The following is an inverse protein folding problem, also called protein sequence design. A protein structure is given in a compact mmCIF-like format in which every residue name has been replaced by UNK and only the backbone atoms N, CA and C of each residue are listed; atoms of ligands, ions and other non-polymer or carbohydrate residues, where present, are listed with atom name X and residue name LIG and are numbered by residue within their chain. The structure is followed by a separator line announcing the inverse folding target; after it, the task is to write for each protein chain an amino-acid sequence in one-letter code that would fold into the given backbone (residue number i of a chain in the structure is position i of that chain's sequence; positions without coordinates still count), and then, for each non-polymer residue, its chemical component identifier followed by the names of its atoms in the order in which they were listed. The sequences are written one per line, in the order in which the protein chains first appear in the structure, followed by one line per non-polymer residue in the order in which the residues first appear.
data_IF_365322810712
#
_entry.id   IF_365322810712
#
_cell.length_a   1.000
_cell.length_b   1.000
_cell.length_c   1.000
_cell.angle_alpha   90.00
_cell.angle_beta   90.00
_cell.angle_gamma   90.00
#
_symmetry.space_group_name_H-M   'P 1'
#
loop_
_entity.id
_entity.type
_entity.pdbx_description
1 polymer ?
#
# COMPACT_ATOMS: atom_id res chain seq x y z
N UNK A 1 -3.18 16.76 -16.65
CA UNK A 1 -2.62 15.85 -16.02
C UNK A 1 -2.78 14.30 -15.17
N UNK A 2 -2.33 13.13 -15.79
CA UNK A 2 -2.94 12.25 -15.53
C UNK A 2 -2.75 11.26 -14.03
N UNK A 3 -3.94 11.00 -13.76
CA UNK A 3 -3.26 10.39 -12.13
C UNK A 3 -3.39 8.76 -12.24
N UNK A 4 -2.56 8.07 -11.54
CA UNK A 4 -2.52 6.61 -10.54
C UNK A 4 -3.03 6.48 -9.46
N UNK A 5 -3.65 5.32 -9.05
CA UNK A 5 -4.34 5.17 -7.95
C UNK A 5 -3.49 3.88 -8.04
N UNK A 6 -2.52 3.34 -7.11
CA UNK A 6 -1.58 2.06 -6.71
C UNK A 6 -1.83 2.00 -5.23
N UNK A 7 -2.50 0.62 -5.10
CA UNK A 7 -2.42 0.39 -3.75
C UNK A 7 -2.43 -0.75 -3.33
N UNK A 8 -2.42 -1.18 -1.93
CA UNK A 8 -2.23 -2.70 -1.38
C UNK A 8 -3.41 -2.80 -0.86
N UNK A 9 -4.20 -3.87 -0.69
CA UNK A 9 -4.73 -3.86 0.43
C UNK A 9 -5.17 -5.68 0.61
N UNK A 10 -5.75 -6.01 1.62
CA UNK A 10 -6.19 -7.13 2.26
C UNK A 10 -7.85 -7.21 2.41
N UNK A 11 -8.11 -8.51 1.93
CA UNK A 11 -9.16 -9.10 2.05
C UNK A 11 -8.62 -10.24 3.24
N UNK A 12 -10.32 -10.77 3.59
CA UNK A 12 -10.11 -12.06 4.71
C UNK A 12 -10.22 -11.41 6.44
N UNK A 13 -9.17 -11.83 6.93
CA UNK A 13 -8.91 -11.39 8.57
C UNK A 13 -8.61 -9.92 8.32
N UNK A 14 -9.33 -9.03 9.17
CA UNK A 14 -8.93 -7.79 8.99
C UNK A 14 -9.23 -7.29 10.10
N UNK A 15 -8.62 -6.19 10.89
CA UNK A 15 -8.94 -5.44 12.33
C UNK A 15 -9.86 -4.53 12.22
N UNK A 16 -11.27 -4.63 12.34
CA UNK A 16 -11.97 -3.34 11.88
C UNK A 16 -13.12 -3.20 13.29
N UNK A 17 -12.82 -1.70 13.67
CA UNK A 17 -14.03 -1.49 14.86
C UNK A 17 -13.87 -2.13 15.85
N UNK A 18 -12.40 -2.37 16.52
CA UNK A 18 -11.70 -3.54 17.65
C UNK A 18 -11.92 -5.05 17.51
N UNK A 19 -12.21 -5.39 16.64
CA UNK A 19 -12.14 -7.06 16.17
C UNK A 19 -11.72 -7.19 15.13
N UNK A 20 -11.78 -8.38 14.52
CA UNK A 20 -11.20 -9.45 13.59
C UNK A 20 -12.54 -9.64 12.86
N UNK A 21 -12.72 -9.08 11.62
CA UNK A 21 -13.55 -8.90 10.34
C UNK A 21 -13.28 -9.69 9.27
N UNK A 22 -13.78 -10.56 8.69
CA UNK A 22 -13.94 -11.08 7.02
C UNK A 22 -13.78 -10.14 6.11
N UNK A 23 -13.85 -9.72 5.52
CA UNK A 23 -13.58 -9.15 4.23
C UNK A 23 -13.65 -9.37 2.79
N UNK A 24 -14.80 -9.09 1.99
CA UNK A 24 -14.53 -9.45 0.10
C UNK A 24 -13.88 -8.52 -0.48
N UNK A 25 -14.21 -7.11 0.03
CA UNK A 25 -13.04 -6.40 -0.39
C UNK A 25 -12.50 -5.38 1.02
N UNK A 26 -10.89 -5.69 0.40
CA UNK A 26 -9.87 -4.24 1.98
C UNK A 26 -10.45 -2.94 2.17
N UNK A 27 -10.46 -2.89 3.18
CA UNK A 27 -10.41 -1.13 3.22
C UNK A 27 -9.99 -0.43 2.09
N UNK A 28 -8.58 -0.58 2.06
CA UNK A 28 -7.67 0.03 0.96
C UNK A 28 -8.05 0.38 -0.26
N UNK A 29 -8.61 -1.28 -0.70
CA UNK A 29 -9.54 -0.90 -1.94
C UNK A 29 -10.66 -0.17 -2.03
N UNK A 30 -11.65 -0.27 -1.17
CA UNK A 30 -12.71 0.45 -1.11
C UNK A 30 -12.18 1.78 -1.61
N UNK A 31 -11.44 2.59 -0.74
CA UNK A 31 -10.90 3.99 -0.73
C UNK A 31 -10.87 4.75 -2.05
N UNK A 32 -9.72 3.21 -2.66
CA UNK A 32 -9.16 3.51 -3.66
C UNK A 32 -10.24 3.86 -4.86
N UNK A 33 -11.25 2.77 -4.61
CA UNK A 33 -12.41 3.22 -5.47
C UNK A 33 -12.81 3.81 -5.90
N UNK A 34 -13.48 4.78 -4.29
CA UNK A 34 -13.98 5.92 -3.87
C UNK A 34 -12.93 7.29 -4.89
N UNK A 35 -11.44 7.07 -4.60
CA UNK A 35 -10.55 7.97 -5.14
C UNK A 35 -10.65 8.07 -6.49
N UNK A 36 -10.97 6.83 -7.17
CA UNK A 36 -11.22 6.66 -8.61
C UNK A 36 -12.65 7.49 -9.04
N UNK A 37 -13.54 7.37 -8.34
CA UNK A 37 -14.64 8.00 -8.61
C UNK A 37 -14.42 9.44 -9.01
N UNK A 38 -14.34 10.09 -7.75
CA UNK A 38 -13.75 11.48 -7.08
C UNK A 38 -12.40 11.99 -8.32
N UNK A 39 -11.31 11.37 -8.80
CA UNK A 39 -10.12 11.86 -9.48
C UNK A 39 -10.20 11.73 -11.02
N UNK A 40 -10.83 10.58 -10.98
CA UNK A 40 -10.85 9.93 -12.80
C UNK A 40 -9.15 8.61 -13.15
N UNK A 41 -8.38 8.67 -11.81
CA UNK A 41 -7.17 7.96 -12.46
C UNK A 41 -7.36 6.59 -12.67
N UNK A 42 -6.37 5.76 -12.74
CA UNK A 42 -6.74 4.76 -12.99
C UNK A 42 -6.14 3.83 -11.76
N UNK A 43 -6.79 2.90 -11.52
CA UNK A 43 -6.42 1.74 -10.74
C UNK A 43 -5.54 0.69 -10.61
N UNK A 44 -4.50 0.49 -10.02
CA UNK A 44 -3.78 -0.32 -10.12
C UNK A 44 -3.07 -1.05 -8.66
N UNK A 45 -3.88 -2.33 -8.91
CA UNK A 45 -3.77 -3.23 -7.25
C UNK A 45 -2.30 -3.81 -7.07
N UNK A 46 -1.64 -3.71 -6.19
CA UNK A 46 -0.48 -4.08 -5.86
C UNK A 46 -0.72 -5.64 -5.51
N UNK A 47 -0.06 -6.98 -5.74
CA UNK A 47 -0.03 -8.13 -5.42
C UNK A 47 0.77 -9.22 -5.12
N UNK A 48 1.24 -9.32 -4.08
CA UNK A 48 2.59 -10.39 -3.99
C UNK A 48 2.24 -11.30 -4.34
N UNK A 49 3.38 -11.91 -4.86
CA UNK A 49 3.46 -13.57 -5.51
C UNK A 49 2.90 -14.71 -4.92
N UNK A 50 3.41 -14.00 -3.49
CA UNK A 50 3.22 -15.10 -2.52
C UNK A 50 2.62 -14.58 -1.51
N UNK A 51 1.46 -14.09 -1.15
CA UNK A 51 0.31 -13.49 -0.48
C UNK A 51 0.18 -14.15 1.04
N UNK A 52 0.39 -13.06 2.13
CA UNK A 52 0.01 -13.59 3.43
C UNK A 52 -1.40 -14.28 3.71
N UNK A 53 -1.57 -14.97 4.87
CA UNK A 53 -2.98 -15.55 4.86
C UNK A 53 -3.92 -14.80 5.00
N UNK A 54 -5.03 -15.03 5.05
CA UNK A 54 -6.23 -14.45 5.18
C UNK A 54 -6.76 -14.72 6.64
N UNK A 55 -5.65 -16.07 7.83
CA UNK A 55 -6.01 -15.39 9.00
C UNK A 55 -5.33 -14.24 9.26
N UNK A 56 -6.17 -13.41 9.95
CA UNK A 56 -5.56 -11.71 10.89
C UNK A 56 -4.13 -12.32 11.46
N UNK A 57 -4.28 -13.26 12.75
CA UNK A 57 -3.25 -13.70 13.07
C UNK A 57 -2.18 -14.13 12.81
N UNK A 58 -2.19 -15.53 11.85
CA UNK A 58 -0.78 -15.66 11.37
C UNK A 58 -0.41 -14.77 10.22
N UNK A 59 -1.23 -13.80 9.76
CA UNK A 59 -0.63 -12.79 8.10
C UNK A 59 0.04 -11.75 9.56
N UNK A 60 -0.50 -11.37 10.56
CA UNK A 60 -0.09 -10.06 11.57
C UNK A 60 1.60 -10.51 11.82
N UNK A 61 1.85 -12.03 12.38
CA UNK A 61 3.24 -12.15 12.48
C UNK A 61 4.11 -12.66 11.33
N UNK A 62 3.98 -12.89 9.89
CA UNK A 62 4.47 -13.06 8.88
C UNK A 62 4.61 -11.01 8.42
N UNK A 63 4.01 -10.59 8.73
CA UNK A 63 4.11 -9.08 8.10
C UNK A 63 4.96 -8.80 9.36
N UNK A 64 5.13 -8.99 10.25
CA UNK A 64 6.17 -8.74 11.30
C UNK A 64 7.41 -9.09 11.17
N UNK A 65 7.95 -10.48 10.81
CA UNK A 65 9.02 -11.15 10.41
C UNK A 65 9.80 -10.46 9.19
N UNK A 66 8.74 -10.18 7.93
CA UNK A 66 9.49 -9.70 6.80
C UNK A 66 9.75 -8.11 7.57
N UNK A 67 9.28 -8.00 8.38
CA UNK A 67 9.60 -6.18 8.37
C UNK A 67 11.00 -6.27 9.10
N UNK A 68 11.31 -7.28 10.01
CA UNK A 68 12.20 -7.57 11.03
C UNK A 68 13.32 -7.70 10.22
N UNK A 69 13.33 -8.63 9.16
CA UNK A 69 14.51 -9.02 8.12
C UNK A 69 14.12 -8.36 6.82
N UNK A 70 13.80 -7.57 6.88
CA UNK A 70 13.59 -6.78 5.66
C UNK A 70 13.72 -7.36 4.11
N UNK A 71 12.35 -8.41 4.74
CA UNK A 71 12.56 -9.28 3.52
C UNK A 71 11.53 -7.74 2.57
N UNK A 72 12.27 -8.12 1.17
CA UNK A 72 11.00 -7.53 -0.47
C UNK A 72 9.91 -8.54 -0.90
N UNK A 73 8.96 -8.44 -0.46
CA UNK A 73 8.28 -9.56 -1.34
C UNK A 73 7.74 -9.75 -3.11
N UNK A 74 8.33 -10.29 -3.45
CA UNK A 74 7.84 -10.68 -5.18
C UNK A 74 6.78 -9.85 -5.07
N UNK A 75 6.15 -9.23 -6.03
CA UNK A 75 4.90 -8.48 -6.44
C UNK A 75 5.14 -9.70 -8.16
N UNK A 76 3.40 -9.76 -7.99
CA UNK A 76 2.83 -10.32 -9.64
C UNK A 76 3.39 -9.79 -10.60
N UNK A 77 3.04 -7.96 -10.32
CA UNK A 77 3.34 -7.25 -11.48
C UNK A 77 4.00 -6.07 -11.01
N UNK A 78 4.51 -5.47 -11.80
CA UNK A 78 4.69 -3.86 -11.15
C UNK A 78 3.80 -2.86 -12.22
N UNK A 79 3.31 -1.77 -11.71
CA UNK A 79 2.71 -0.72 -12.80
C UNK A 79 3.57 -0.14 -13.45
N UNK A 80 3.29 0.44 -14.81
CA UNK A 80 4.40 0.99 -15.83
C UNK A 80 3.67 2.36 -15.33
N UNK A 81 4.15 3.20 -14.88
CA UNK A 81 3.91 4.81 -14.52
C UNK A 81 4.42 6.05 -15.16
N UNK A 82 4.89 5.76 -15.79
CA UNK A 82 5.50 6.45 -16.73
C UNK A 82 4.87 7.82 -17.00
N UNK A 83 3.49 7.58 -17.90
CA UNK A 83 2.78 8.59 -18.23
C UNK A 83 2.21 9.12 -17.36
N UNK A 84 2.31 8.97 -15.77
CA UNK A 84 1.51 9.58 -14.86
C UNK A 84 2.74 10.90 -14.13
N UNK A 85 1.49 11.67 -13.23
CA UNK A 85 2.39 12.75 -12.69
C UNK A 85 2.05 12.71 -11.50
N UNK A 86 0.71 12.11 -11.18
CA UNK A 86 0.49 12.31 -9.78
C UNK A 86 0.22 10.51 -9.37
N UNK A 87 0.53 10.30 -8.28
CA UNK A 87 0.27 8.73 -7.67
C UNK A 87 -0.07 8.68 -6.67
N UNK A 88 -1.42 8.70 -6.14
CA UNK A 88 -2.20 8.31 -5.10
C UNK A 88 -1.17 7.04 -4.32
N UNK A 89 -0.79 6.48 -3.22
CA UNK A 89 -0.79 5.58 -2.84
C UNK A 89 -1.29 5.05 -1.60
N UNK A 90 -1.81 4.11 -1.35
CA UNK A 90 -3.01 3.61 -0.66
C UNK A 90 -2.16 2.04 0.08
N UNK A 91 -2.49 1.96 1.31
CA UNK A 91 -2.28 0.68 1.89
C UNK A 91 -2.47 1.31 3.56
N UNK A 92 -2.64 -0.44 4.21
CA UNK A 92 -2.29 -0.37 4.94
C UNK A 92 -1.84 -0.23 6.39
N UNK A 93 -1.42 -0.07 7.12
CA UNK A 93 -0.44 0.25 8.47
C UNK A 93 -0.16 -0.80 8.98
N UNK A 94 0.96 -1.30 8.70
CA UNK A 94 1.57 -2.68 8.95
C UNK A 94 2.80 -1.98 10.13
N UNK A 95 2.21 -2.32 11.44
CA UNK A 95 3.45 -2.26 12.83
C UNK A 95 3.80 -0.59 12.90
N UNK A 96 3.17 -0.17 12.44
CA UNK A 96 3.73 1.56 12.56
C UNK A 96 4.14 1.92 11.31
N UNK A 97 4.09 1.47 10.28
CA UNK A 97 4.67 1.25 9.35
C UNK A 97 4.52 0.78 7.65
N UNK A 98 4.92 1.52 6.60
CA UNK A 98 4.40 0.60 5.48
C UNK A 98 4.60 -1.00 4.78
N UNK A 99 3.46 -1.87 4.26
CA UNK A 99 3.47 -2.92 4.39
C UNK A 99 4.72 -3.20 3.29
N UNK A 100 5.69 -4.29 3.08
CA UNK A 100 6.45 -4.50 2.78
C UNK A 100 6.01 -5.29 1.42
N UNK A 101 5.29 -5.42 1.18
CA UNK A 101 4.90 -5.37 -0.65
C UNK A 101 4.95 -3.93 -1.20
N UNK A 102 4.49 -2.63 -0.46
CA UNK A 102 4.41 -1.25 -0.94
C UNK A 102 5.81 -0.93 -1.38
N UNK A 103 6.91 -1.35 -0.07
CA UNK A 103 8.03 -1.37 -0.05
C UNK A 103 9.02 -1.89 -1.06
N UNK A 104 8.53 -3.28 -1.57
CA UNK A 104 9.29 -3.76 -3.08
C UNK A 104 8.34 -2.85 -4.08
N UNK A 105 7.23 -2.39 -4.39
CA UNK A 105 7.14 -1.45 -5.34
C UNK A 105 7.61 -0.14 -5.42
N UNK A 106 7.99 0.40 -4.46
CA UNK A 106 8.55 1.71 -4.19
C UNK A 106 10.22 1.59 -4.65
N UNK A 107 10.61 0.36 -4.49
CA UNK A 107 12.52 0.32 -4.69
C UNK A 107 12.44 -0.24 -6.01
N UNK A 108 11.34 -0.90 -6.45
CA UNK A 108 11.36 -1.33 -8.10
C UNK A 108 11.17 -0.10 -9.52
N UNK A 109 10.40 0.98 -8.91
CA UNK A 109 9.95 2.30 -9.36
C UNK A 109 11.04 3.32 -9.36
N UNK A 110 10.94 4.07 -10.45
CA UNK A 110 11.46 5.45 -10.46
C UNK A 110 10.23 6.82 -10.91
N UNK A 111 10.17 7.05 -9.78
CA UNK A 111 9.07 8.05 -9.94
C UNK A 111 9.57 9.48 -9.74
N UNK A 112 10.75 9.84 -9.99
CA UNK A 112 11.13 10.90 -9.66
C UNK A 112 10.38 12.27 -10.59
N UNK A 113 10.35 13.14 -10.19
CA UNK A 113 9.23 14.47 -10.32
C UNK A 113 8.15 14.49 -10.17
N UNK A 114 7.26 13.27 -9.99
CA UNK A 114 6.19 13.21 -9.62
C UNK A 114 5.69 13.30 -8.58
N UNK A 115 4.45 13.69 -8.00
CA UNK A 115 3.77 13.92 -6.70
C UNK A 115 2.87 12.56 -6.36
N UNK A 116 3.22 12.14 -5.29
CA UNK A 116 2.59 11.27 -4.44
C UNK A 116 1.94 11.60 -3.32
N UNK A 117 0.56 11.14 -3.35
CA UNK A 117 -0.37 11.11 -2.00
C UNK A 117 -0.24 9.99 -1.32
N UNK A 118 0.47 9.89 -0.46
CA UNK A 118 -0.27 8.64 0.37
C UNK A 118 -1.40 8.93 1.01
N UNK A 119 -2.07 7.96 1.42
CA UNK A 119 -3.22 7.54 2.07
C UNK A 119 -3.08 5.95 2.89
N UNK A 120 -3.77 6.24 3.61
CA UNK A 120 -3.93 4.49 4.56
C UNK A 120 -5.07 4.58 5.57
N UNK A 121 -5.15 3.16 5.61
CA UNK A 121 -6.63 2.81 6.39
C UNK A 121 -5.90 2.16 7.44
N UNK A 122 -5.95 2.46 9.04
CA UNK A 122 -5.28 2.16 10.36
C UNK A 122 -6.60 2.25 11.25
N UNK A 123 -6.58 1.30 12.86
CA UNK A 123 -7.24 1.76 13.54
C UNK A 123 -6.75 2.38 14.41
N UNK A 124 -6.24 3.88 13.79
CA UNK A 124 -6.32 5.01 15.37
C UNK A 124 -4.72 5.16 15.51
N UNK A 125 -3.91 4.46 14.66
CA UNK A 125 -2.24 4.87 14.50
C UNK A 125 -1.86 5.89 13.43
N UNK A 126 -2.41 6.26 12.69
CA UNK A 126 -2.48 7.20 12.02
C UNK A 126 -1.42 6.76 10.40
N UNK A 127 -0.35 7.71 10.19
CA UNK A 127 0.38 7.37 9.19
C UNK A 127 1.18 6.86 9.88
N UNK A 128 1.75 6.55 10.81
CA UNK A 128 3.12 6.30 11.64
C UNK A 128 4.64 6.75 10.67
N UNK A 129 5.30 5.98 10.64
CA UNK A 129 6.50 6.27 9.81
C UNK A 129 6.26 6.01 8.63
N UNK A 130 5.57 5.80 7.82
CA UNK A 130 5.25 5.34 6.58
C UNK A 130 5.61 6.36 5.51
N UNK A 131 5.29 7.77 5.44
CA UNK A 131 5.62 8.80 5.24
C UNK A 131 7.05 9.31 4.60
N UNK A 132 7.90 9.00 5.61
CA UNK A 132 8.98 9.18 5.98
C UNK A 132 9.94 7.78 5.38
N UNK A 133 9.37 7.06 5.20
CA UNK A 133 9.90 5.68 4.73
C UNK A 133 9.68 6.33 2.83
N UNK A 134 8.52 6.83 2.84
CA UNK A 134 8.20 6.62 1.45
C UNK A 134 9.28 7.42 0.88
N UNK A 135 9.52 8.87 1.47
CA UNK A 135 10.32 9.79 0.93
C UNK A 135 12.01 9.37 1.22
N UNK A 136 12.48 8.16 1.48
CA UNK A 136 13.35 7.99 1.77
C UNK A 136 13.70 6.83 0.43
N UNK A 137 12.99 6.34 0.18
CA UNK A 137 12.59 5.08 -0.86
C UNK A 137 12.38 6.04 -2.39
N UNK A 138 11.89 7.16 -2.00
CA UNK A 138 11.86 8.37 -3.67
C UNK A 138 12.58 9.52 -3.27
N UNK A 139 13.21 9.74 -3.04
CA UNK A 139 14.04 11.19 -2.61
C UNK A 139 13.66 12.21 -4.03
N UNK A 140 13.69 11.86 -4.97
CA UNK A 140 12.95 12.89 -6.07
C UNK A 140 12.06 13.23 -6.24
N UNK A 141 10.91 12.26 -6.10
CA UNK A 141 9.54 12.45 -6.22
C UNK A 141 8.94 13.65 -4.71
N UNK A 142 8.03 14.54 -4.67
CA UNK A 142 7.35 15.10 -4.06
C UNK A 142 6.41 14.62 -3.35
N UNK A 143 6.35 14.03 -2.13
CA UNK A 143 5.23 13.51 -1.25
C UNK A 143 4.61 14.62 -0.14
#
# INVERSE_FOLDING_TARGET
MKTAIVYYSRRGGNWFDGKVVQLEVGNTELLSSYLKEVTGGDLFSLQMKHPYSDDYDICVNEAKEDQINHVLPELREIPDLSIYDEIYLGYPIFWEDLPQPVISFLSSVDLSGKRIYPFSTHEGSGLGASVSHIKELQPQAEV
#
